data_IF_932372143139
#
_entry.id   IF_932372143139
#
_cell.length_a   1.000
_cell.length_b   1.000
_cell.length_c   1.000
_cell.angle_alpha   90.00
_cell.angle_beta   90.00
_cell.angle_gamma   90.00
#
_symmetry.space_group_name_H-M   'P 1'
#
loop_
_entity.id
_entity.type
_entity.pdbx_description
1 polymer ?
#
# COMPACT_ATOMS: atom_id res chain seq x y z
N UNK A 1 -47.03 -9.98 7.38
CA UNK A 1 -45.89 -11.12 6.87
C UNK A 1 -45.46 -10.78 5.24
N UNK A 2 -44.72 -10.36 5.23
CA UNK A 2 -44.07 -10.04 3.62
C UNK A 2 -43.33 -11.61 3.63
N UNK A 3 -43.79 -12.61 2.30
CA UNK A 3 -43.39 -13.28 1.96
C UNK A 3 -42.35 -12.59 0.84
N UNK A 4 -41.31 -12.33 1.15
CA UNK A 4 -40.14 -12.45 0.18
C UNK A 4 -39.93 -13.56 -1.08
N UNK A 5 -40.88 -13.44 -2.37
CA UNK A 5 -40.76 -14.34 -3.30
C UNK A 5 -39.46 -14.37 -4.15
N UNK A 6 -38.51 -13.81 -3.83
CA UNK A 6 -36.99 -14.19 -4.63
C UNK A 6 -36.31 -14.66 -3.56
N UNK A 7 -35.62 -15.39 -4.26
CA UNK A 7 -34.19 -16.44 -3.37
C UNK A 7 -33.52 -15.09 -3.08
N UNK A 8 -33.04 -14.73 -2.07
CA UNK A 8 -31.88 -13.57 -2.08
C UNK A 8 -30.55 -14.27 -2.59
N UNK A 9 -30.13 -13.87 -3.69
CA UNK A 9 -29.15 -14.18 -4.43
C UNK A 9 -27.71 -14.38 -3.40
N UNK A 10 -27.04 -15.26 -2.98
CA UNK A 10 -25.92 -15.25 -2.34
C UNK A 10 -24.72 -14.25 -2.78
N UNK A 11 -24.30 -13.52 -1.22
CA UNK A 11 -23.60 -12.60 -1.04
C UNK A 11 -22.35 -12.63 -2.20
N UNK A 12 -22.07 -12.58 -3.43
CA UNK A 12 -20.69 -12.56 -4.00
C UNK A 12 -19.86 -11.82 -3.41
N UNK A 13 -18.79 -12.08 -3.04
CA UNK A 13 -17.67 -11.43 -2.54
C UNK A 13 -16.19 -12.10 -3.31
N UNK A 14 -16.57 -11.06 -4.41
CA UNK A 14 -14.84 -11.22 -5.16
C UNK A 14 -13.46 -11.29 -4.40
N UNK A 15 -12.63 -12.03 -4.29
CA UNK A 15 -11.56 -12.32 -3.38
C UNK A 15 -10.53 -12.78 -3.90
N UNK A 16 -9.29 -12.16 -4.47
CA UNK A 16 -8.06 -12.31 -4.42
C UNK A 16 -7.54 -12.99 -3.35
N UNK A 17 -6.79 -14.69 -3.12
CA UNK A 17 -6.52 -15.36 -2.20
C UNK A 17 -5.07 -15.70 -2.45
N UNK A 18 -4.00 -15.99 -1.39
CA UNK A 18 -2.93 -16.25 -1.82
C UNK A 18 -2.43 -17.10 -0.31
N UNK A 19 -2.11 -18.58 -0.75
CA UNK A 19 -1.30 -19.34 0.25
C UNK A 19 -0.71 -20.09 0.00
N UNK A 20 0.61 -20.59 0.62
CA UNK A 20 1.54 -21.63 0.30
C UNK A 20 1.31 -23.03 1.16
N UNK A 21 2.16 -23.75 0.60
CA UNK A 21 2.37 -24.97 0.63
C UNK A 21 3.17 -25.37 2.02
N UNK A 22 2.68 -26.12 3.07
CA UNK A 22 3.80 -25.85 4.26
C UNK A 22 4.09 -27.59 4.44
N UNK A 23 5.62 -27.43 4.52
CA UNK A 23 6.52 -29.15 4.24
C UNK A 23 6.74 -29.68 3.12
N UNK A 24 6.49 -28.56 2.07
CA UNK A 24 6.85 -28.73 0.33
C UNK A 24 7.85 -28.42 -0.11
N UNK A 25 8.50 -28.49 -0.39
CA UNK A 25 10.33 -28.07 -0.41
C UNK A 25 10.22 -27.39 -2.00
N UNK A 26 9.58 -27.98 -2.66
CA UNK A 26 9.53 -27.82 -3.98
C UNK A 26 8.66 -26.54 -4.51
N UNK A 27 8.13 -25.96 -3.51
CA UNK A 27 7.46 -25.03 -3.60
C UNK A 27 7.54 -23.48 -2.04
N UNK A 28 9.26 -24.33 -1.65
CA UNK A 28 9.39 -23.39 -0.55
C UNK A 28 9.75 -22.04 -1.11
N UNK A 29 8.72 -20.98 -0.72
CA UNK A 29 9.25 -19.71 -1.46
C UNK A 29 7.89 -18.96 -2.46
N UNK A 30 7.54 -19.87 -2.69
CA UNK A 30 6.49 -19.50 -3.64
C UNK A 30 5.05 -19.27 -3.05
N UNK A 31 4.07 -18.58 -3.78
CA UNK A 31 2.55 -17.98 -3.20
C UNK A 31 1.64 -18.83 -4.67
N UNK A 32 0.82 -19.40 -3.94
CA UNK A 32 -0.36 -19.49 -4.94
C UNK A 32 -0.86 -18.36 -5.11
N UNK A 33 -1.62 -17.17 -5.46
CA UNK A 33 -2.17 -16.58 -5.96
C UNK A 33 -3.76 -16.98 -7.30
N UNK A 34 -4.85 -16.97 -6.31
CA UNK A 34 -6.05 -17.44 -6.72
C UNK A 34 -7.27 -16.41 -7.16
N UNK A 35 -8.00 -16.48 -7.44
CA UNK A 35 -9.73 -16.30 -7.29
C UNK A 35 -10.53 -16.91 -6.88
N UNK A 36 -11.60 -15.96 -5.97
CA UNK A 36 -12.93 -16.90 -5.60
C UNK A 36 -14.32 -16.00 -5.77
N UNK A 37 -15.20 -16.63 -5.81
CA UNK A 37 -16.16 -15.63 -5.33
C UNK A 37 -17.34 -16.30 -4.20
N UNK A 38 -17.04 -16.76 -3.38
CA UNK A 38 -16.90 -17.43 -2.16
C UNK A 38 -15.54 -17.37 -1.09
N UNK A 39 -15.39 -18.38 -0.29
CA UNK A 39 -14.88 -18.75 0.63
C UNK A 39 -13.51 -19.15 0.04
N UNK A 40 -12.32 -18.04 0.20
CA UNK A 40 -11.00 -18.71 -0.23
C UNK A 40 -10.62 -20.60 0.52
N UNK A 41 -10.97 -20.52 1.52
CA UNK A 41 -11.20 -21.46 1.92
C UNK A 41 -10.98 -22.63 1.50
N UNK A 42 -12.77 -22.46 1.44
CA UNK A 42 -13.33 -23.70 0.71
C UNK A 42 -13.05 -24.02 -0.97
N UNK A 43 -12.35 -23.10 -1.63
CA UNK A 43 -11.89 -22.89 -2.89
C UNK A 43 -10.33 -23.44 -3.10
N UNK A 44 -9.75 -23.38 -1.94
CA UNK A 44 -8.05 -24.05 -1.45
C UNK A 44 -8.57 -25.58 -1.33
N UNK A 45 -9.31 -25.96 -0.60
CA UNK A 45 -9.97 -27.46 -0.11
C UNK A 45 -10.51 -28.10 -0.55
N UNK A 46 -11.11 -27.65 -1.98
CA UNK A 46 -11.36 -28.17 -3.35
C UNK A 46 -10.24 -28.78 -4.23
N UNK A 47 -9.65 -27.74 -4.23
CA UNK A 47 -8.32 -28.07 -5.14
C UNK A 47 -7.19 -29.01 -4.09
N UNK A 48 -6.92 -28.87 -3.28
CA UNK A 48 -6.03 -30.05 -2.34
C UNK A 48 -6.50 -31.15 -2.31
N UNK A 49 -8.33 -31.20 -2.23
CA UNK A 49 -8.61 -32.38 -1.80
C UNK A 49 -8.11 -33.64 -1.95
N UNK A 50 -7.63 -34.14 -3.19
CA UNK A 50 -6.38 -35.33 -3.26
C UNK A 50 -5.17 -35.53 -2.79
N UNK A 51 -4.98 -34.09 -2.28
CA UNK A 51 -3.27 -34.01 -2.11
C UNK A 51 -2.88 -34.48 -0.80
N UNK A 52 -3.84 -34.06 0.13
CA UNK A 52 -3.65 -34.18 1.47
C UNK A 52 -2.46 -33.26 1.93
N UNK A 53 -2.46 -32.30 1.62
CA UNK A 53 -0.92 -31.29 1.76
C UNK A 53 -1.53 -30.07 2.62
N UNK A 54 -0.70 -29.91 3.60
CA UNK A 54 -0.97 -28.90 4.29
C UNK A 54 -0.49 -27.30 3.84
N UNK A 55 -1.70 -26.61 3.96
CA UNK A 55 -1.51 -24.89 3.29
C UNK A 55 -1.71 -24.06 4.46
N UNK A 56 -1.36 -22.57 4.36
CA UNK A 56 -1.52 -21.57 4.78
C UNK A 56 -1.55 -20.40 3.78
N UNK A 57 -3.16 -19.78 4.51
CA UNK A 57 -3.91 -19.09 3.53
C UNK A 57 -2.74 -17.66 3.96
N UNK A 58 -2.27 -17.05 3.54
CA UNK A 58 -1.23 -15.93 3.70
C UNK A 58 -1.70 -14.73 3.49
N UNK A 59 -2.86 -14.67 2.51
CA UNK A 59 -4.37 -13.28 2.02
C UNK A 59 -5.05 -13.52 1.65
N UNK A 60 -6.33 -12.66 1.73
CA UNK A 60 -7.52 -12.67 1.19
C UNK A 60 -8.25 -11.41 0.90
N UNK A 61 -8.26 -10.82 0.09
CA UNK A 61 -8.39 -9.47 -0.15
C UNK A 61 -9.72 -9.13 -1.05
N UNK A 62 -10.34 -7.75 -0.97
CA UNK A 62 -11.64 -7.88 -2.11
C UNK A 62 -10.87 -7.32 -3.62
N UNK A 63 -11.22 -8.24 -4.19
CA UNK A 63 -11.06 -8.09 -6.19
C UNK A 63 -11.75 -7.09 -6.33
N UNK A 64 -12.07 -5.56 -5.50
CA UNK A 64 -12.92 -5.04 -6.40
C UNK A 64 -11.83 -3.56 -6.44
N UNK A 65 -12.36 -2.74 -7.49
CA UNK A 65 -11.58 -1.33 -7.70
C UNK A 65 -12.33 -0.47 -6.94
N UNK A 66 -11.75 0.37 -6.81
CA UNK A 66 -12.41 1.95 -6.67
C UNK A 66 -13.47 2.21 -7.46
N UNK A 67 -13.59 2.13 -8.73
CA UNK A 67 -14.48 2.57 -9.61
C UNK A 67 -15.59 1.63 -9.51
N UNK A 68 -15.25 0.35 -8.74
CA UNK A 68 -16.91 -0.40 -8.63
C UNK A 68 -16.90 -1.94 -9.51
N UNK A 69 -15.83 -1.86 -10.36
CA UNK A 69 -15.29 -3.12 -11.21
C UNK A 69 -14.30 -3.96 -10.55
N UNK A 70 -14.53 -5.31 -10.96
CA UNK A 70 -13.99 -6.15 -10.35
C UNK A 70 -12.66 -6.90 -11.25
N UNK A 71 -11.68 -7.11 -10.86
CA UNK A 71 -10.41 -7.30 -11.45
C UNK A 71 -10.16 -9.13 -11.13
N UNK A 72 -9.39 -9.76 -11.41
CA UNK A 72 -9.03 -11.44 -11.47
C UNK A 72 -8.03 -11.71 -11.00
N UNK A 73 -7.57 -13.12 -10.98
CA UNK A 73 -5.84 -13.14 -10.24
C UNK A 73 -4.77 -13.00 -11.77
N UNK A 74 -5.44 -13.18 -13.12
CA UNK A 74 -4.60 -12.95 -14.21
C UNK A 74 -5.14 -12.09 -14.38
N UNK A 75 -5.46 -10.60 -14.11
CA UNK A 75 -4.63 -9.20 -13.65
C UNK A 75 -3.55 -9.10 -12.64
N UNK A 76 -3.95 -9.65 -11.44
CA UNK A 76 -2.53 -9.78 -10.81
C UNK A 76 -1.18 -10.57 -11.29
N UNK A 77 -1.44 -11.99 -11.57
CA UNK A 77 -0.57 -12.54 -12.21
C UNK A 77 0.28 -11.51 -13.10
N UNK A 78 -0.48 -10.84 -14.55
CA UNK A 78 0.10 -9.82 -15.26
C UNK A 78 1.18 -9.06 -14.68
N UNK A 79 0.77 -8.16 -13.45
CA UNK A 79 1.40 -7.31 -12.69
C UNK A 79 2.38 -8.00 -12.09
N UNK A 80 2.36 -9.24 -11.29
CA UNK A 80 3.42 -10.13 -10.81
C UNK A 80 4.73 -10.40 -12.01
N UNK A 81 4.22 -10.72 -13.09
CA UNK A 81 4.82 -11.22 -14.13
C UNK A 81 5.74 -9.79 -14.71
N UNK A 82 5.44 -8.41 -14.68
CA UNK A 82 5.47 -7.83 -15.50
C UNK A 82 7.05 -7.15 -14.71
N UNK A 83 6.36 -6.98 -13.20
CA UNK A 83 7.19 -7.29 -12.53
C UNK A 83 8.50 -7.78 -12.26
N UNK A 84 8.56 -8.91 -12.79
CA UNK A 84 9.89 -9.80 -12.92
C UNK A 84 9.84 -11.01 -11.77
N UNK A 85 8.50 -11.52 -11.59
CA UNK A 85 8.06 -12.50 -10.55
C UNK A 85 8.64 -13.90 -10.96
N UNK A 86 9.42 -14.34 -10.80
CA UNK A 86 9.33 -15.91 -11.22
C UNK A 86 8.17 -16.87 -10.67
N UNK A 87 7.40 -17.66 -11.95
CA UNK A 87 6.89 -19.02 -11.96
C UNK A 87 7.40 -20.19 -11.18
N UNK A 88 6.96 -20.56 -10.62
CA UNK A 88 6.94 -21.95 -10.24
C UNK A 88 7.25 -23.02 -11.94
N UNK A 89 7.05 -22.87 -12.44
CA UNK A 89 6.83 -23.19 -14.01
C UNK A 89 7.19 -22.25 -14.69
N UNK A 90 8.12 -21.84 -15.18
CA UNK A 90 8.36 -20.31 -15.94
C UNK A 90 7.61 -20.79 -17.89
N UNK A 91 7.86 -21.90 -17.72
CA UNK A 91 7.24 -22.56 -19.73
C UNK A 91 5.47 -22.90 -19.22
N UNK A 92 5.35 -22.99 -18.19
CA UNK A 92 3.55 -22.62 -18.18
C UNK A 92 2.96 -21.55 -17.81
N UNK A 93 2.38 -20.35 -18.91
CA UNK A 93 1.42 -19.24 -18.08
C UNK A 93 0.36 -19.56 -17.77
N UNK A 94 0.42 -20.71 -17.17
CA UNK A 94 -1.28 -21.14 -16.74
C UNK A 94 -0.83 -21.24 -15.24
N UNK A 95 0.49 -21.56 -14.75
CA UNK A 95 1.18 -22.02 -13.75
C UNK A 95 0.30 -20.53 -12.64
N UNK A 96 -0.05 -20.68 -11.08
CA UNK A 96 -0.17 -19.87 -10.76
C UNK A 96 0.57 -19.45 -9.48
N UNK A 97 1.44 -19.91 -8.89
CA UNK A 97 2.71 -19.90 -8.44
C UNK A 97 3.74 -19.36 -8.71
N UNK A 98 3.77 -18.13 -7.78
CA UNK A 98 5.15 -17.07 -8.34
C UNK A 98 5.93 -16.99 -6.65
N UNK A 99 7.05 -16.90 -7.17
CA UNK A 99 8.21 -16.35 -6.34
C UNK A 99 8.27 -15.10 -5.45
N UNK A 100 7.34 -14.73 -4.64
CA UNK A 100 7.29 -13.39 -4.21
C UNK A 100 6.94 -13.65 -2.85
N UNK A 101 6.69 -12.14 -2.66
CA UNK A 101 6.53 -12.03 -0.77
C UNK A 101 4.58 -11.94 -0.74
N UNK A 102 3.81 -11.85 0.58
CA UNK A 102 2.77 -11.19 0.21
C UNK A 102 2.45 -9.86 0.31
N UNK A 103 3.27 -9.07 0.26
CA UNK A 103 3.97 -7.77 0.28
C UNK A 103 3.41 -7.45 -1.23
N UNK A 104 4.30 -8.23 -2.25
CA UNK A 104 4.36 -7.95 -3.87
C UNK A 104 3.15 -8.76 -4.00
N UNK A 105 2.36 -9.45 -3.26
CA UNK A 105 0.91 -9.55 -4.05
C UNK A 105 -0.29 -8.78 -3.61
N UNK A 106 0.03 -7.94 -2.47
CA UNK A 106 -0.49 -6.71 -1.85
C UNK A 106 -0.82 -5.65 -2.45
N UNK A 107 0.97 -5.16 -3.14
CA UNK A 107 1.08 -4.22 -3.59
C UNK A 107 0.74 -4.46 -5.37
N UNK A 108 0.44 -5.40 -5.78
CA UNK A 108 -0.27 -5.54 -6.86
C UNK A 108 -2.02 -5.63 -7.05
N UNK A 109 -2.40 -5.65 -6.10
CA UNK A 109 -3.66 -5.57 -5.72
C UNK A 109 -4.12 -4.66 -5.45
N UNK A 110 -3.39 -3.98 -4.98
CA UNK A 110 -3.76 -2.41 -4.67
C UNK A 110 -3.41 -1.00 -5.91
N UNK A 111 -2.28 -1.74 -6.88
CA UNK A 111 -2.45 -0.97 -8.35
C UNK A 111 -3.43 -1.05 -9.13
N UNK A 112 -4.30 -2.59 -8.82
CA UNK A 112 -5.41 -3.01 -9.73
C UNK A 112 -6.64 -1.97 -8.74
N UNK A 113 -6.08 -1.82 -8.08
CA UNK A 113 -7.93 -1.41 -6.94
C UNK A 113 -7.93 0.33 -7.27
N UNK A 114 -6.45 1.17 -7.17
CA UNK A 114 -6.33 2.14 -7.35
C UNK A 114 -6.21 2.87 -8.52
N UNK A 115 -6.32 1.95 -9.77
CA UNK A 115 -5.62 1.94 -11.41
C UNK A 115 -4.63 3.04 -11.65
N UNK A 116 -3.58 3.09 -10.51
CA UNK A 116 -2.92 3.79 -10.22
C UNK A 116 -1.27 2.78 -10.31
N UNK A 117 -0.54 3.71 -11.35
CA UNK A 117 1.32 3.00 -11.49
C UNK A 117 1.22 2.46 -9.38
N UNK A 118 2.05 1.54 -9.57
CA UNK A 118 2.54 1.03 -8.01
C UNK A 118 4.11 0.77 -8.38
N UNK A 119 5.03 1.46 -8.52
CA UNK A 119 6.51 0.81 -9.35
C UNK A 119 7.21 0.46 -8.09
N UNK A 120 6.91 1.11 -6.97
CA UNK A 120 7.82 1.13 -5.76
C UNK A 120 6.91 -0.42 -4.63
N UNK A 121 6.51 -0.76 -4.86
CA UNK A 121 5.18 -2.10 -4.44
C UNK A 121 4.76 -1.48 -2.95
N UNK A 122 4.41 -0.08 -3.30
CA UNK A 122 3.58 0.12 -2.04
C UNK A 122 2.51 -0.53 -1.00
N UNK A 123 1.81 -0.75 -0.26
CA UNK A 123 1.04 -1.90 0.28
C UNK A 123 -0.25 -0.92 0.86
N UNK A 124 -0.13 0.47 1.33
CA UNK A 124 -1.14 0.92 1.67
C UNK A 124 -1.81 2.23 0.99
N UNK A 125 -3.35 2.40 1.06
CA UNK A 125 -3.84 3.37 0.42
C UNK A 125 -4.86 3.97 1.05
N UNK A 126 -4.60 4.16 2.69
CA UNK A 126 -5.81 4.38 3.76
C UNK A 126 -5.90 6.55 3.30
N UNK A 127 -7.21 6.48 3.28
CA UNK A 127 -7.16 8.21 3.62
C UNK A 127 -6.94 8.70 4.67
N UNK A 128 -7.31 10.34 4.69
CA UNK A 128 -7.17 11.05 5.67
C UNK A 128 -8.08 11.06 6.18
N UNK A 129 -8.30 11.00 7.98
CA UNK A 129 -8.97 10.96 8.37
C UNK A 129 -9.95 12.51 8.83
N UNK A 130 -11.06 13.01 9.00
CA UNK A 130 -11.92 14.00 8.76
C UNK A 130 -11.14 15.24 9.73
N UNK A 131 -10.68 14.49 11.14
CA UNK A 131 -9.79 15.49 11.69
C UNK A 131 -8.33 16.27 10.88
N UNK A 132 -7.91 15.05 10.06
CA UNK A 132 -6.41 14.79 9.66
C UNK A 132 -7.01 16.41 8.78
N UNK A 133 -7.59 15.87 7.37
CA UNK A 133 -8.06 16.81 6.40
C UNK A 133 -8.68 18.08 6.89
N UNK A 134 -9.33 18.35 7.88
CA UNK A 134 -9.63 20.03 8.17
C UNK A 134 -8.22 20.52 8.32
N UNK A 135 -7.23 19.94 9.52
CA UNK A 135 -6.17 20.32 10.08
C UNK A 135 -5.14 20.45 8.49
N UNK A 136 -4.95 19.64 7.90
CA UNK A 136 -4.28 19.81 6.38
C UNK A 136 -4.98 20.93 5.79
N UNK A 137 -6.31 21.21 5.12
CA UNK A 137 -6.84 22.42 4.70
C UNK A 137 -6.62 23.53 5.46
N UNK A 138 -6.71 23.35 6.76
CA UNK A 138 -6.97 25.19 7.43
C UNK A 138 -5.30 25.41 7.23
N UNK A 139 -4.58 24.75 7.27
CA UNK A 139 -3.03 25.25 6.86
C UNK A 139 -2.53 25.38 6.16
N UNK A 140 -3.23 24.70 4.93
CA UNK A 140 -3.21 24.73 3.47
C UNK A 140 -3.27 26.66 3.45
N UNK A 141 -4.62 26.75 3.65
CA UNK A 141 -5.44 28.17 3.59
C UNK A 141 -4.13 28.95 4.02
N UNK A 142 -4.07 29.29 5.27
CA UNK A 142 -3.39 30.17 5.92
C UNK A 142 -1.89 30.15 5.20
N UNK A 143 -1.32 29.29 4.98
CA UNK A 143 0.28 29.25 4.37
C UNK A 143 -0.08 30.04 3.02
N UNK A 144 -1.23 29.77 1.82
CA UNK A 144 -1.39 30.37 1.24
C UNK A 144 -1.71 31.95 1.02
N UNK A 145 -2.57 32.12 2.04
CA UNK A 145 -3.49 33.74 2.53
C UNK A 145 -1.68 34.02 2.80
N UNK A 146 -0.99 33.73 3.90
CA UNK A 146 -0.01 34.29 4.32
C UNK A 146 1.35 34.56 3.39
N UNK A 147 1.20 34.06 2.49
CA UNK A 147 2.31 33.73 1.55
C UNK A 147 1.66 35.24 0.25
N UNK A 148 0.60 35.08 0.00
CA UNK A 148 -0.10 36.62 -0.66
C UNK A 148 0.30 38.00 -0.15
N UNK A 149 -0.11 37.79 1.31
CA UNK A 149 0.04 39.46 2.14
C UNK A 149 1.29 39.58 2.50
N UNK A 150 2.65 38.69 2.34
CA UNK A 150 3.44 39.09 2.45
C UNK A 150 4.32 38.27 2.00
N UNK A 151 4.97 38.20 0.77
CA UNK A 151 5.51 36.86 0.28
C UNK A 151 6.84 36.76 0.92
N UNK A 152 7.22 37.70 1.21
CA UNK A 152 9.12 37.72 2.07
C UNK A 152 8.87 37.00 3.76
N UNK A 153 7.64 36.99 4.21
CA UNK A 153 7.78 36.12 5.49
C UNK A 153 7.40 34.72 5.37
N UNK A 154 7.96 33.75 6.24
CA UNK A 154 7.94 32.64 6.51
C UNK A 154 6.72 32.75 6.71
N UNK A 155 5.77 31.48 7.02
CA UNK A 155 4.52 31.41 7.70
C UNK A 155 4.54 30.49 8.75
N UNK A 156 4.31 30.35 9.59
CA UNK A 156 4.41 29.68 11.01
C UNK A 156 2.92 29.18 11.23
N UNK A 157 2.97 27.99 11.36
CA UNK A 157 1.57 27.12 11.87
C UNK A 157 1.87 25.90 13.10
N UNK A 158 0.82 25.86 14.12
CA UNK A 158 0.96 25.20 15.10
C UNK A 158 -0.45 24.06 15.13
N UNK A 159 0.16 22.87 15.43
CA UNK A 159 -1.34 21.76 15.37
C UNK A 159 -1.00 21.64 16.67
N UNK A 160 -2.06 21.45 17.47
CA UNK A 160 -2.14 21.01 19.07
C UNK A 160 -3.20 19.46 18.76
N UNK A 161 -1.93 18.49 18.73
CA UNK A 161 -3.12 17.88 17.92
C UNK A 161 -3.06 16.49 19.24
N UNK A 162 -3.90 15.88 19.38
CA UNK A 162 -3.73 14.62 20.89
C UNK A 162 -2.63 13.49 20.23
N UNK A 163 -2.19 12.52 21.06
CA UNK A 163 -1.47 11.55 20.57
C UNK A 163 -2.84 10.43 19.49
N UNK A 164 -2.30 9.60 18.89
CA UNK A 164 -2.64 9.21 17.44
C UNK A 164 -3.37 9.72 16.70
N UNK A 165 -3.08 10.93 16.27
CA UNK A 165 -3.46 11.68 15.62
C UNK A 165 -2.99 11.38 14.06
N UNK A 166 -2.17 10.80 14.22
CA UNK A 166 -0.90 10.70 12.87
C UNK A 166 -0.49 11.80 12.26
N UNK A 167 -0.41 12.33 13.03
CA UNK A 167 0.74 14.29 12.91
C UNK A 167 1.88 13.88 11.32
N UNK A 168 2.37 12.72 11.66
CA UNK A 168 3.51 12.40 10.66
C UNK A 168 2.69 12.53 9.10
N UNK A 169 2.00 11.44 8.94
CA UNK A 169 0.72 10.94 7.68
C UNK A 169 0.53 12.62 7.64
N UNK A 170 -0.40 13.39 8.46
CA UNK A 170 -0.80 14.42 7.74
C UNK A 170 0.11 15.66 7.47
N UNK A 171 1.21 15.71 7.85
CA UNK A 171 2.01 16.37 7.69
C UNK A 171 2.53 16.18 6.07
N UNK A 172 2.87 14.78 5.58
CA UNK A 172 3.33 14.54 4.42
C UNK A 172 2.22 14.73 3.32
N UNK A 173 0.94 14.50 3.77
CA UNK A 173 -0.14 15.40 2.91
C UNK A 173 -0.38 16.67 2.53
N UNK A 174 -0.32 17.41 3.71
CA UNK A 174 0.06 18.47 3.78
C UNK A 174 1.04 19.26 2.23
N UNK A 175 2.38 18.77 2.84
CA UNK A 175 3.71 18.61 1.67
C UNK A 175 3.66 18.63 0.42
N UNK A 176 2.42 17.46 0.38
CA UNK A 176 1.80 16.98 -1.07
C UNK A 176 0.89 17.98 -1.90
N UNK A 177 -0.01 18.31 -1.00
CA UNK A 177 -1.13 19.45 -1.46
C UNK A 177 -0.71 20.44 -1.37
N UNK A 178 0.79 21.34 -1.29
CA UNK A 178 1.33 22.35 -1.36
C UNK A 178 2.47 22.17 -2.49
N UNK A 179 2.79 20.80 -3.03
CA UNK A 179 3.53 20.95 -4.20
C UNK A 179 5.04 21.25 -3.71
N UNK A 180 5.57 20.83 -2.11
CA UNK A 180 6.77 20.82 -1.93
C UNK A 180 7.96 20.06 -2.21
N UNK A 181 8.92 19.88 -2.61
CA UNK A 181 9.72 19.16 -3.35
C UNK A 181 10.87 18.78 -1.81
N UNK A 182 11.06 19.53 -1.26
CA UNK A 182 11.70 19.37 -0.34
C UNK A 182 11.24 19.55 1.54
N UNK A 183 11.08 18.31 2.57
CA UNK A 183 10.53 18.49 3.23
C UNK A 183 11.81 18.28 4.79
N UNK A 184 12.26 19.23 5.67
CA UNK A 184 13.05 19.21 6.88
C UNK A 184 12.15 18.66 8.05
N UNK A 185 12.30 17.33 8.50
CA UNK A 185 11.42 17.04 9.83
C UNK A 185 12.68 16.92 11.01
N UNK A 186 12.76 18.09 11.99
CA UNK A 186 12.99 17.64 13.51
C UNK A 186 12.22 16.94 14.29
N UNK A 187 12.72 16.06 15.03
CA UNK A 187 12.62 15.05 15.93
C UNK A 187 13.65 14.66 16.94
N UNK A 188 13.15 15.12 18.38
CA UNK A 188 14.37 14.65 19.22
C UNK A 188 13.89 12.97 19.54
N UNK A 189 12.87 12.07 19.07
CA UNK A 189 12.47 10.90 19.82
C UNK A 189 12.46 10.02 18.49
N UNK A 190 13.82 8.97 18.85
CA UNK A 190 14.04 8.05 17.64
C UNK A 190 12.62 7.14 16.85
N UNK A 191 11.48 6.96 17.87
CA UNK A 191 10.34 5.78 17.84
C UNK A 191 9.54 6.55 16.73
N UNK A 192 9.64 8.21 16.70
CA UNK A 192 8.98 9.24 15.77
C UNK A 192 9.70 9.61 14.30
N UNK A 193 11.08 8.73 13.93
CA UNK A 193 11.76 8.70 12.75
C UNK A 193 11.10 7.46 12.57
N UNK A 194 11.10 6.23 12.74
CA UNK A 194 10.47 4.90 12.06
C UNK A 194 9.61 4.90 11.69
N UNK A 195 8.64 5.85 12.88
CA UNK A 195 6.74 5.25 12.03
C UNK A 195 6.87 6.56 11.03
N UNK A 196 7.80 7.47 10.51
CA UNK A 196 8.18 8.81 9.80
C UNK A 196 8.25 8.18 8.53
N UNK A 197 9.32 7.03 8.34
CA UNK A 197 10.12 6.43 7.50
C UNK A 197 8.81 5.40 6.84
N UNK A 198 7.93 4.93 8.09
CA UNK A 198 6.78 3.79 7.60
C UNK A 198 5.68 4.39 6.92
N UNK A 199 5.18 5.41 7.12
CA UNK A 199 4.04 6.17 6.49
C UNK A 199 4.61 6.43 5.00
N UNK A 200 5.84 7.00 5.34
CA UNK A 200 6.24 7.78 3.67
C UNK A 200 6.57 6.83 2.70
N UNK A 201 7.39 5.25 3.21
CA UNK A 201 7.72 4.42 2.32
C UNK A 201 6.35 3.24 1.91
N UNK A 202 5.40 3.21 2.23
CA UNK A 202 4.47 1.94 2.11
C UNK A 202 3.55 2.95 1.84
N UNK A 203 2.99 4.13 1.76
CA UNK A 203 1.59 4.32 1.24
C UNK A 203 2.00 5.37 0.25
N UNK A 204 0.64 4.62 -1.09
CA UNK A 204 1.09 5.21 -2.38
C UNK A 204 0.55 6.30 -2.84
N UNK A 205 0.23 7.07 -1.92
CA UNK A 205 0.33 8.82 -2.22
C UNK A 205 1.59 9.15 -2.42
N UNK A 206 2.61 8.87 -1.43
CA UNK A 206 4.29 9.07 -1.81
C UNK A 206 5.17 8.70 -2.47
N UNK A 207 4.34 7.95 -4.04
CA UNK A 207 5.03 6.92 -4.17
C UNK A 207 6.42 8.36 -5.28
N UNK A 208 8.04 7.77 -5.06
CA UNK A 208 8.75 9.22 -5.77
C UNK A 208 9.35 9.34 -4.74
N UNK A 209 8.52 9.83 -3.17
CA UNK A 209 9.38 10.40 -2.17
C UNK A 209 10.08 9.78 -1.37
N UNK A 210 11.47 10.39 -1.48
CA UNK A 210 12.74 9.54 -1.34
C UNK A 210 12.86 10.09 0.76
N UNK A 211 13.20 9.14 1.65
CA UNK A 211 13.21 9.49 3.08
C UNK A 211 14.39 8.79 3.28
N UNK A 212 15.57 9.99 4.13
CA UNK A 212 17.02 10.05 4.56
C UNK A 212 16.95 10.69 5.45
N UNK A 213 17.48 9.69 7.00
CA UNK A 213 17.76 9.57 8.59
C UNK A 213 19.24 10.18 8.38
N UNK A 214 19.62 10.87 9.43
CA UNK A 214 20.75 10.77 10.06
C UNK A 214 21.79 9.44 9.78
N UNK A 215 20.87 8.81 10.03
CA UNK A 215 21.48 7.21 10.74
C UNK A 215 22.04 6.96 9.08
N UNK A 216 20.66 6.75 7.75
CA UNK A 216 20.79 6.36 6.58
C UNK A 216 22.11 7.09 6.13
N UNK A 217 22.30 8.44 6.13
CA UNK A 217 23.59 8.96 5.83
C UNK A 217 24.61 8.49 6.41
N UNK A 218 24.68 8.58 7.41
CA UNK A 218 26.01 7.81 8.23
C UNK A 218 26.62 5.98 7.83
N UNK A 219 25.23 5.34 7.73
CA UNK A 219 25.65 4.15 7.51
C UNK A 219 26.11 4.02 6.17
N UNK A 220 25.33 4.65 4.82
CA UNK A 220 26.15 5.16 3.46
C UNK A 220 26.83 6.14 3.02
N UNK A 221 27.32 6.63 3.87
CA UNK A 221 28.00 7.69 3.66
C UNK A 221 28.10 8.88 2.70
N UNK A 222 26.34 9.35 3.47
CA UNK A 222 25.93 10.29 2.44
C UNK A 222 26.25 11.79 2.89
N UNK A 223 26.12 13.06 2.29
CA UNK A 223 26.14 13.93 2.68
C UNK A 223 24.53 14.37 2.63
N UNK A 224 23.62 14.78 3.80
CA UNK A 224 22.23 15.27 3.86
C UNK A 224 21.81 16.43 3.35
N UNK A 225 22.87 17.22 3.34
CA UNK A 225 22.80 18.69 3.01
C UNK A 225 23.16 18.79 1.29
N UNK A 226 23.54 17.47 0.82
CA UNK A 226 23.84 17.74 -0.75
C UNK A 226 22.08 17.02 -1.40
N UNK A 227 22.21 15.59 -0.45
CA UNK A 227 20.70 14.76 -1.11
C UNK A 227 19.68 15.81 -0.80
N UNK A 228 19.59 16.80 -0.09
CA UNK A 228 18.31 17.36 0.18
C UNK A 228 18.08 18.82 -0.97
N UNK A 229 19.46 19.28 -1.14
CA UNK A 229 19.71 19.99 -2.61
C UNK A 229 19.55 19.23 -4.16
N UNK A 230 19.89 18.50 -3.88
CA UNK A 230 19.44 17.31 -5.06
C UNK A 230 17.95 17.14 -4.84
N UNK A 231 17.24 17.08 -4.24
CA UNK A 231 15.58 16.62 -4.02
C UNK A 231 14.99 17.84 -5.12
N UNK A 232 14.40 17.33 -6.46
CA UNK A 232 13.77 18.19 -7.28
C UNK A 232 12.05 18.37 -6.78
#
# INVERSE_FOLDING_TARGET
MSHNFFPQRPKVTPTIYAYRLVGVESHKGFLKVGYTDRSAKERIDEQLHTSKVTYEIVLAESAMSNDGSCFTDKDVHKLLDRKGFRRLNPMDKTDEWFKCSVSDVRAAILSLRTGTSNVENRTQSFEMRPEQYRAVEQTKRYFEQALKEEPNRVPKFLWKAKMRFGKTFASYQLAKKMGLSRVLILTFKPAVESAGREDLVTHIDFEGWQYISNKDAHNNNLNIDQEFQRAD
#
